data_IF_297990144737
#
_entry.id   IF_297990144737
#
_cell.length_a   1.000
_cell.length_b   1.000
_cell.length_c   1.000
_cell.angle_alpha   90.00
_cell.angle_beta   90.00
_cell.angle_gamma   90.00
#
_symmetry.space_group_name_H-M   'P 1'
#
loop_
_entity.id
_entity.type
_entity.pdbx_description
1 polymer ?
#
# COMPACT_ATOMS: atom_id res chain seq x y z
N UNK A 1 -1.12 20.24 -26.00
CA UNK A 1 -1.82 19.38 -25.26
C UNK A 1 -1.20 18.55 -23.93
N UNK A 2 -0.20 17.63 -24.89
CA UNK A 2 0.33 16.67 -24.50
C UNK A 2 1.70 16.99 -23.00
N UNK A 3 2.30 17.97 -23.54
CA UNK A 3 2.93 18.54 -21.95
C UNK A 3 2.04 18.53 -21.04
N UNK A 4 0.85 19.25 -21.05
CA UNK A 4 0.25 19.63 -19.92
C UNK A 4 -0.13 18.22 -18.99
N UNK A 5 -0.36 17.17 -20.27
CA UNK A 5 -0.90 15.91 -19.78
C UNK A 5 0.70 15.02 -18.39
N UNK A 6 1.55 15.28 -19.06
CA UNK A 6 3.01 14.96 -18.42
C UNK A 6 3.23 15.83 -17.17
N UNK A 7 2.54 16.85 -16.85
CA UNK A 7 2.75 17.51 -15.85
C UNK A 7 1.78 17.31 -14.57
N UNK A 8 0.45 17.13 -15.41
CA UNK A 8 -0.21 16.45 -14.10
C UNK A 8 0.17 15.25 -13.94
N UNK A 9 0.40 14.09 -14.59
CA UNK A 9 0.96 12.89 -14.05
C UNK A 9 2.11 12.97 -13.33
N UNK A 10 3.06 14.04 -13.49
CA UNK A 10 4.26 13.78 -12.73
C UNK A 10 4.04 14.69 -11.31
N UNK A 11 3.32 15.48 -11.33
CA UNK A 11 2.66 16.15 -10.14
C UNK A 11 1.53 15.60 -9.29
N UNK A 12 1.26 14.13 -9.90
CA UNK A 12 0.51 13.22 -8.82
C UNK A 12 1.01 12.25 -8.69
N UNK A 13 2.33 11.87 -8.95
CA UNK A 13 3.45 10.94 -8.77
C UNK A 13 4.48 11.26 -7.61
N UNK A 14 4.77 12.85 -8.29
CA UNK A 14 5.46 13.45 -6.72
C UNK A 14 4.39 13.42 -5.41
N UNK A 15 3.47 13.98 -5.45
CA UNK A 15 2.77 13.88 -3.97
C UNK A 15 2.46 12.79 -3.64
N UNK A 16 2.02 11.95 -4.59
CA UNK A 16 2.09 10.11 -3.69
C UNK A 16 3.67 9.83 -3.03
N UNK A 17 4.62 10.37 -4.14
CA UNK A 17 6.12 9.98 -3.50
C UNK A 17 6.26 10.79 -1.92
N UNK A 18 6.12 11.70 -2.07
CA UNK A 18 6.22 12.49 -0.52
C UNK A 18 5.42 12.48 0.34
N UNK A 19 3.99 11.67 0.00
CA UNK A 19 2.89 11.39 1.36
C UNK A 19 3.55 9.98 1.69
N UNK A 20 3.77 8.76 0.95
CA UNK A 20 4.63 7.80 1.41
C UNK A 20 5.44 8.25 2.02
N UNK A 21 5.98 8.59 2.28
CA UNK A 21 7.69 9.37 3.34
C UNK A 21 6.76 10.24 4.63
N UNK A 22 5.28 10.26 4.73
CA UNK A 22 5.14 11.23 5.85
C UNK A 22 5.66 12.51 5.61
N UNK A 23 6.33 13.09 4.33
CA UNK A 23 6.82 14.29 4.39
C UNK A 23 6.08 15.16 3.50
N UNK A 24 6.09 16.81 4.80
CA UNK A 24 5.39 17.78 4.05
C UNK A 24 6.10 18.38 2.94
N UNK A 25 5.64 19.36 2.24
CA UNK A 25 6.65 20.13 1.16
C UNK A 25 7.84 20.70 1.41
N UNK A 26 7.81 21.53 2.60
CA UNK A 26 9.15 21.64 3.16
C UNK A 26 10.55 20.66 3.30
N UNK A 27 10.07 19.59 3.79
CA UNK A 27 10.97 18.06 4.18
C UNK A 27 11.26 18.01 2.65
N UNK A 28 10.29 17.74 1.47
CA UNK A 28 11.04 17.19 0.27
C UNK A 28 11.77 18.79 -0.43
N UNK A 29 11.45 19.85 -0.24
CA UNK A 29 12.10 20.60 -0.72
C UNK A 29 13.91 20.93 -0.13
N UNK A 30 13.84 20.46 1.08
CA UNK A 30 15.29 20.69 2.16
C UNK A 30 16.19 19.40 1.58
N UNK A 31 15.52 18.06 1.30
CA UNK A 31 16.15 17.07 0.60
C UNK A 31 16.51 16.94 -0.42
N UNK A 32 15.97 18.09 -1.86
CA UNK A 32 15.92 18.13 -3.00
C UNK A 32 16.87 19.63 -3.24
N UNK A 33 17.29 20.11 -2.46
CA UNK A 33 18.17 21.62 -2.39
C UNK A 33 17.52 22.51 -3.31
N UNK A 34 15.66 22.61 -3.01
CA UNK A 34 14.82 23.22 -3.69
C UNK A 34 14.26 24.49 -3.10
N UNK A 35 13.48 25.69 -3.51
CA UNK A 35 12.70 26.35 -2.50
C UNK A 35 11.36 25.72 -1.77
N UNK A 36 10.22 25.73 -1.42
CA UNK A 36 9.43 24.90 -0.95
C UNK A 36 8.02 25.44 -1.89
N UNK A 37 8.34 26.65 -2.25
CA UNK A 37 7.14 27.51 -3.53
C UNK A 37 7.46 26.57 -4.71
N UNK A 38 8.29 25.80 -4.88
CA UNK A 38 8.95 25.11 -6.47
C UNK A 38 8.59 23.50 -5.93
N UNK A 39 8.35 23.06 -5.01
CA UNK A 39 7.83 21.95 -5.25
C UNK A 39 6.51 21.66 -4.65
N UNK A 40 5.52 23.35 -4.61
CA UNK A 40 4.10 23.51 -4.57
C UNK A 40 3.45 23.73 -6.35
N UNK A 41 4.68 24.01 -6.96
CA UNK A 41 4.27 24.68 -8.19
C UNK A 41 4.84 23.30 -8.98
N UNK A 42 5.34 22.26 -8.46
CA UNK A 42 5.26 21.25 -9.18
C UNK A 42 4.06 19.99 -9.24
N UNK A 43 3.84 19.96 -7.43
CA UNK A 43 2.67 19.14 -7.17
C UNK A 43 1.24 20.36 -7.93
N UNK A 44 1.21 21.11 -8.35
CA UNK A 44 0.04 22.17 -8.92
C UNK A 44 -0.05 21.88 -9.97
N UNK A 45 1.53 21.13 -10.93
CA UNK A 45 1.54 21.03 -12.20
C UNK A 45 1.49 22.33 -13.17
N UNK A 46 2.48 23.12 -12.20
CA UNK A 46 2.54 24.18 -13.01
C UNK A 46 4.14 24.57 -14.03
N UNK A 47 4.83 23.79 -13.41
CA UNK A 47 6.03 23.85 -13.42
C UNK A 47 6.53 22.26 -13.62
N UNK A 48 7.98 21.71 -14.38
CA UNK A 48 8.74 20.62 -14.40
C UNK A 48 9.53 20.96 -13.55
N UNK A 49 10.50 19.86 -12.50
CA UNK A 49 11.91 19.98 -12.53
C UNK A 49 12.70 19.90 -13.70
N UNK A 50 14.41 20.57 -13.19
CA UNK A 50 15.09 20.26 -14.24
C UNK A 50 15.78 18.87 -13.92
N UNK A 51 16.48 18.51 -15.21
CA UNK A 51 16.95 16.66 -14.82
C UNK A 51 17.66 16.46 -14.36
N UNK A 52 18.77 17.64 -13.57
CA UNK A 52 19.53 16.93 -12.03
C UNK A 52 18.56 16.57 -11.18
N UNK A 53 17.17 17.87 -10.67
CA UNK A 53 16.24 17.44 -9.57
C UNK A 53 15.89 16.23 -10.26
N UNK A 54 15.33 15.34 -10.98
CA UNK A 54 14.80 14.26 -11.88
C UNK A 54 15.72 13.58 -10.97
N UNK A 55 16.98 13.24 -11.09
CA UNK A 55 18.17 12.38 -10.67
C UNK A 55 17.77 12.73 -9.54
N UNK A 56 17.89 13.33 -8.54
CA UNK A 56 17.88 13.33 -7.08
C UNK A 56 16.37 13.04 -6.38
N UNK A 57 14.92 13.07 -7.30
CA UNK A 57 13.94 13.00 -6.83
C UNK A 57 13.88 10.89 -7.50
N UNK A 58 14.27 10.32 -8.06
CA UNK A 58 14.85 9.02 -8.77
C UNK A 58 15.22 8.19 -7.38
N UNK A 59 17.34 9.03 -7.45
CA UNK A 59 17.76 8.39 -6.37
C UNK A 59 17.03 8.39 -4.72
N UNK A 60 16.41 9.66 -4.64
CA UNK A 60 15.88 9.68 -2.97
C UNK A 60 14.72 8.78 -2.58
N UNK A 61 13.96 8.57 -3.80
CA UNK A 61 12.83 7.82 -3.51
C UNK A 61 12.79 6.22 -4.07
N UNK A 62 14.31 6.03 -4.58
CA UNK A 62 14.11 4.58 -5.12
C UNK A 62 13.21 3.99 -6.23
N UNK A 63 12.78 5.62 -7.26
CA UNK A 63 12.13 5.25 -8.44
C UNK A 63 12.92 5.22 -9.67
N UNK A 64 12.77 4.66 -10.96
CA UNK A 64 13.05 5.00 -12.06
C UNK A 64 12.47 6.18 -12.80
N UNK A 65 13.32 6.72 -13.20
CA UNK A 65 12.97 8.65 -13.86
C UNK A 65 11.95 8.77 -14.71
N UNK A 66 11.52 7.45 -15.90
CA UNK A 66 10.57 7.31 -16.28
C UNK A 66 9.11 6.66 -15.88
N UNK A 67 8.85 6.43 -14.37
CA UNK A 67 8.12 5.83 -13.55
C UNK A 67 7.40 7.59 -13.26
N UNK A 68 8.49 8.73 -12.89
CA UNK A 68 7.46 9.58 -12.55
C UNK A 68 6.88 10.46 -13.68
N UNK A 69 6.48 9.81 -14.74
CA UNK A 69 6.35 10.74 -15.77
C UNK A 69 4.96 9.96 -16.45
N UNK A 70 5.20 8.68 -16.12
CA UNK A 70 4.20 7.59 -16.34
C UNK A 70 2.46 7.65 -15.80
N UNK A 71 1.68 7.54 -16.03
CA UNK A 71 -0.02 7.23 -15.26
C UNK A 71 0.43 5.76 -14.32
N UNK A 72 0.07 6.00 -13.40
CA UNK A 72 0.45 5.34 -12.50
C UNK A 72 -1.04 4.82 -11.69
N UNK A 73 -1.94 3.80 -11.73
CA UNK A 73 -2.86 3.05 -11.31
C UNK A 73 -2.66 3.04 -9.72
N UNK A 74 -1.18 2.45 -9.61
CA UNK A 74 -0.97 2.42 -7.53
C UNK A 74 0.06 3.07 -7.64
N UNK A 75 0.12 3.38 -6.43
CA UNK A 75 1.96 3.61 -5.73
C UNK A 75 2.97 2.74 -5.90
N UNK A 76 2.28 1.45 -6.03
CA UNK A 76 3.44 0.39 -6.14
C UNK A 76 4.31 0.70 -7.81
N UNK A 77 3.33 0.45 -8.53
CA UNK A 77 3.94 1.16 -9.98
C UNK A 77 5.10 1.84 -9.51
N UNK A 78 5.24 2.57 -9.35
CA UNK A 78 6.53 3.88 -9.10
C UNK A 78 8.25 3.10 -8.43
N UNK A 79 7.26 1.86 -7.74
CA UNK A 79 8.76 1.25 -6.74
C UNK A 79 9.49 0.16 -7.56
N UNK A 80 10.06 0.14 -8.22
CA UNK A 80 10.47 -0.49 -9.36
C UNK A 80 12.25 -0.54 -9.34
N UNK A 81 13.26 -1.23 -8.41
CA UNK A 81 14.70 -0.35 -8.43
C UNK A 81 15.61 -1.62 -8.49
N UNK A 82 15.32 -3.03 -9.15
CA UNK A 82 16.29 -3.90 -9.39
C UNK A 82 15.51 -4.87 -10.26
N UNK A 83 16.41 -5.23 -11.25
CA UNK A 83 16.02 -6.77 -12.01
C UNK A 83 15.34 -7.90 -11.38
N UNK A 84 15.57 -8.46 -9.96
CA UNK A 84 15.04 -9.08 -9.78
C UNK A 84 14.12 -9.24 -7.91
N UNK A 85 14.27 -7.12 -8.18
CA UNK A 85 13.98 -7.33 -7.00
C UNK A 85 12.68 -5.77 -6.84
N UNK A 86 11.74 -5.66 -5.72
CA UNK A 86 10.84 -4.64 -6.19
C UNK A 86 10.74 -4.06 -4.40
N UNK A 87 10.86 -2.75 -4.05
CA UNK A 87 9.90 -2.23 -2.97
C UNK A 87 8.83 -2.50 -2.80
N UNK A 88 7.80 -2.68 -1.73
CA UNK A 88 6.77 -3.04 -1.66
C UNK A 88 6.37 -2.18 0.06
N UNK A 89 5.26 -1.62 -0.18
CA UNK A 89 5.04 -0.52 0.82
C UNK A 89 4.72 -1.15 2.35
N UNK A 90 5.39 -1.36 3.25
CA UNK A 90 4.23 -1.72 4.77
C UNK A 90 3.45 -0.34 5.27
N UNK A 91 2.37 -1.13 5.11
CA UNK A 91 0.98 -0.49 5.03
C UNK A 91 0.34 -0.28 6.82
N UNK A 92 0.48 0.75 7.20
CA UNK A 92 0.09 1.02 8.60
C UNK A 92 -1.67 1.05 9.23
N UNK A 93 -2.07 2.26 8.20
CA UNK A 93 -3.64 2.42 7.74
C UNK A 93 -3.95 2.71 6.47
N UNK A 94 -5.20 1.93 6.44
CA UNK A 94 -5.96 1.92 4.97
C UNK A 94 -7.25 2.38 5.55
N UNK A 95 -7.74 3.25 4.59
CA UNK A 95 -9.43 3.67 4.91
C UNK A 95 -10.04 3.32 2.79
N UNK A 96 -10.82 3.22 3.05
CA UNK A 96 -12.19 2.82 1.85
C UNK A 96 -12.95 4.00 1.99
N UNK A 97 -12.88 5.13 0.49
CA UNK A 97 -13.62 6.16 0.23
C UNK A 97 -14.52 5.59 -1.19
N UNK A 98 -15.44 6.00 -1.48
CA UNK A 98 -16.49 5.50 -2.72
C UNK A 98 -15.58 4.20 -3.40
N UNK A 99 -15.57 3.43 -2.81
CA UNK A 99 -15.32 2.01 -2.90
C UNK A 99 -13.91 1.97 -3.20
N UNK A 100 -12.92 2.57 -3.53
CA UNK A 100 -11.37 2.72 -3.75
C UNK A 100 -10.76 2.92 -2.16
N UNK A 101 -9.73 1.30 -2.18
CA UNK A 101 -9.14 1.55 -1.08
C UNK A 101 -7.89 2.46 -0.86
N UNK A 102 -7.66 3.57 0.00
CA UNK A 102 -6.24 4.19 -0.24
C UNK A 102 -5.68 3.82 1.07
N UNK A 103 -4.67 3.63 0.93
CA UNK A 103 -2.73 3.35 1.76
C UNK A 103 -2.67 5.02 2.24
N UNK A 104 -3.20 5.53 3.81
CA UNK A 104 -3.32 6.78 4.39
C UNK A 104 -1.86 6.70 5.12
N UNK A 105 -1.37 5.66 5.51
CA UNK A 105 -0.08 5.75 6.42
C UNK A 105 0.93 4.63 5.37
N UNK A 106 2.14 5.03 5.68
CA UNK A 106 3.32 4.02 4.87
C UNK A 106 4.24 3.85 5.94
N UNK A 107 4.34 3.22 6.62
CA UNK A 107 5.52 2.79 7.76
C UNK A 107 6.97 3.06 7.01
N UNK A 108 6.82 2.24 5.69
CA UNK A 108 8.12 1.85 5.16
C UNK A 108 7.98 1.51 4.08
N UNK A 109 8.98 0.54 3.54
CA UNK A 109 8.87 -0.36 2.46
C UNK A 109 9.82 -1.41 3.00
N UNK A 110 9.31 -2.58 2.22
CA UNK A 110 9.95 -3.74 2.28
C UNK A 110 10.90 -4.44 0.77
N UNK A 111 12.46 -4.67 0.49
CA UNK A 111 12.25 -5.21 -0.75
C UNK A 111 11.84 -6.69 -0.91
N UNK A 112 11.55 -6.86 -1.56
CA UNK A 112 10.69 -8.21 -2.27
C UNK A 112 11.24 -8.25 -3.41
N UNK A 113 11.72 -10.13 -3.45
CA UNK A 113 12.11 -10.84 -4.83
C UNK A 113 10.74 -10.39 -5.63
N UNK A 114 10.71 -10.64 -7.31
CA UNK A 114 9.87 -10.78 -8.00
C UNK A 114 8.93 -11.97 -8.03
N UNK A 115 10.13 -13.02 -8.03
CA UNK A 115 9.37 -14.20 -7.60
C UNK A 115 8.16 -14.72 -7.02
N UNK A 116 8.22 -13.85 -6.31
CA UNK A 116 7.09 -13.96 -4.96
C UNK A 116 6.27 -13.75 -5.61
N UNK A 117 6.03 -12.25 -6.38
CA UNK A 117 5.27 -11.76 -7.10
C UNK A 117 4.22 -12.20 -8.48
N UNK A 118 3.11 -13.06 -8.38
CA UNK A 118 2.47 -13.61 -9.58
C UNK A 118 1.52 -12.97 -9.91
N UNK A 119 1.63 -12.20 -10.43
CA UNK A 119 0.63 -11.02 -11.03
C UNK A 119 -0.24 -9.92 -10.39
N UNK A 120 -0.79 -9.05 -10.44
CA UNK A 120 -1.51 -8.36 -9.42
C UNK A 120 -0.71 -7.41 -8.64
N UNK A 121 -1.42 -6.43 -7.37
CA UNK A 121 -0.53 -5.89 -6.94
C UNK A 121 -0.28 -5.97 -5.16
N UNK A 122 0.80 -6.26 -4.56
CA UNK A 122 1.53 -6.49 -3.36
C UNK A 122 1.42 -5.11 -2.52
N UNK A 123 1.05 -5.39 -1.23
CA UNK A 123 1.23 -4.43 0.39
C UNK A 123 1.86 -5.50 1.03
N UNK A 124 2.66 -4.88 2.03
CA UNK A 124 2.99 -5.57 3.50
C UNK A 124 1.78 -4.78 4.43
N UNK A 125 1.33 -5.45 5.37
CA UNK A 125 0.67 -4.77 6.39
C UNK A 125 1.43 -5.74 8.09
N UNK A 126 1.89 -4.86 9.07
CA UNK A 126 2.34 -5.67 10.04
C UNK A 126 1.95 -6.12 10.96
N UNK A 127 1.35 -7.17 11.55
CA UNK A 127 0.71 -8.28 12.49
C UNK A 127 0.80 -7.60 13.46
N UNK A 128 -0.36 -6.65 14.22
CA UNK A 128 -0.66 -6.73 15.56
C UNK A 128 -1.46 -7.42 16.53
N UNK A 129 -0.83 -7.87 17.66
CA UNK A 129 -1.37 -8.72 18.75
C UNK A 129 -1.19 -10.21 18.21
N UNK A 130 -1.83 -11.39 18.63
CA UNK A 130 -2.24 -12.46 19.14
C UNK A 130 -3.49 -13.05 18.13
N UNK A 131 -4.21 -12.78 18.02
CA UNK A 131 -5.29 -12.97 16.83
C UNK A 131 -5.36 -14.00 16.60
N UNK A 132 -4.30 -14.65 15.79
CA UNK A 132 -3.65 -15.03 14.47
C UNK A 132 -2.49 -16.28 14.70
N UNK A 133 -2.16 -16.59 16.09
CA UNK A 133 -0.95 -17.20 16.38
C UNK A 133 -1.55 -18.66 16.42
N UNK A 134 -1.99 -19.24 16.31
CA UNK A 134 -1.93 -20.87 15.95
C UNK A 134 -2.24 -20.97 14.40
N UNK A 135 -2.11 -19.89 13.10
CA UNK A 135 -1.98 -19.53 12.03
C UNK A 135 -0.33 -19.04 12.17
N UNK A 136 0.42 -18.98 13.16
CA UNK A 136 1.72 -18.90 13.19
C UNK A 136 2.20 -17.59 13.04
N UNK A 137 1.24 -16.66 12.69
CA UNK A 137 1.23 -14.90 13.25
C UNK A 137 1.40 -14.68 14.42
N UNK A 138 2.64 -14.01 14.47
CA UNK A 138 2.91 -13.67 15.71
C UNK A 138 2.86 -11.83 15.39
N UNK A 139 2.51 -11.40 16.82
CA UNK A 139 2.93 -9.69 16.72
C UNK A 139 4.19 -8.81 16.41
N UNK A 140 4.36 -8.06 15.32
CA UNK A 140 5.09 -7.61 14.73
C UNK A 140 5.84 -8.29 13.18
N UNK A 141 4.96 -9.44 12.86
CA UNK A 141 5.61 -10.06 11.78
C UNK A 141 4.90 -9.30 10.63
N UNK A 142 5.44 -9.75 9.33
CA UNK A 142 5.30 -8.73 8.43
C UNK A 142 5.02 -9.77 7.44
N UNK A 143 3.82 -9.10 6.58
CA UNK A 143 2.91 -10.43 5.76
C UNK A 143 2.84 -9.61 4.57
N UNK A 144 3.01 -10.25 3.94
CA UNK A 144 2.73 -10.07 2.33
C UNK A 144 1.68 -10.19 1.52
N UNK A 145 0.64 -9.20 1.43
CA UNK A 145 -0.83 -9.65 1.15
C UNK A 145 -0.68 -8.82 -0.72
N UNK A 146 -1.82 -10.20 -1.11
CA UNK A 146 -1.60 -9.30 -2.50
C UNK A 146 -3.35 -8.83 -2.43
N UNK A 147 -3.41 -7.94 -3.39
CA UNK A 147 -4.75 -7.17 -3.25
C UNK A 147 -5.76 -7.83 -4.50
N UNK A 148 -6.45 -8.01 -3.69
CA UNK A 148 -8.03 -8.59 -4.38
C UNK A 148 -9.16 -8.20 -3.00
N UNK A 149 -10.35 -8.53 -3.78
CA UNK A 149 -11.65 -8.08 -2.80
C UNK A 149 -12.28 -9.24 -2.67
N UNK A 150 -11.81 -10.51 -2.90
CA UNK A 150 -12.20 -11.59 -2.61
C UNK A 150 -11.47 -12.60 -2.53
N UNK A 151 -11.95 -13.59 -1.62
CA UNK A 151 -10.71 -14.82 -0.94
C UNK A 151 -11.51 -15.88 -1.81
N UNK A 152 -10.99 -17.57 -1.23
CA UNK A 152 -11.56 -18.83 -1.51
C UNK A 152 -11.81 -18.99 -0.02
N UNK A 153 -12.65 -19.67 0.27
CA UNK A 153 -13.19 -19.99 1.57
C UNK A 153 -12.04 -20.57 2.76
N UNK A 154 -11.79 -20.30 3.65
CA UNK A 154 -10.52 -20.91 4.22
C UNK A 154 -9.46 -20.24 4.33
N UNK A 155 -9.10 -19.00 3.63
CA UNK A 155 -7.86 -18.69 3.55
C UNK A 155 -7.90 -17.63 4.16
N UNK A 156 -6.95 -17.19 4.80
CA UNK A 156 -6.45 -15.54 5.04
C UNK A 156 -6.24 -14.68 4.73
N UNK A 157 -7.37 -13.77 4.76
CA UNK A 157 -7.03 -12.15 4.53
C UNK A 157 -6.93 -11.22 5.50
N UNK A 158 -6.30 -10.10 4.82
CA UNK A 158 -6.46 -8.80 5.28
C UNK A 158 -7.97 -8.39 5.26
N UNK A 159 -8.42 -8.10 5.92
CA UNK A 159 -10.12 -7.10 6.22
C UNK A 159 -9.87 -5.99 6.81
N UNK A 160 -10.73 -4.96 5.96
CA UNK A 160 -10.39 -3.51 6.87
C UNK A 160 -11.87 -3.77 6.99
N UNK A 161 -11.99 -3.61 8.55
CA UNK A 161 -13.34 -2.90 9.37
C UNK A 161 -13.08 -1.91 10.14
N UNK A 162 -14.33 -1.20 9.82
CA UNK A 162 -14.17 0.54 10.17
C UNK A 162 -12.73 0.77 9.94
N UNK A 163 -11.82 1.66 9.88
CA UNK A 163 -10.33 2.25 9.16
C UNK A 163 -9.24 1.84 9.71
N UNK A 164 -9.39 0.27 10.24
CA UNK A 164 -8.64 -0.75 10.47
C UNK A 164 -8.53 -2.16 9.90
N UNK A 165 -7.11 -2.35 9.74
CA UNK A 165 -6.80 -3.97 8.83
C UNK A 165 -6.65 -4.90 9.97
N UNK A 166 -7.08 -5.79 10.19
CA UNK A 166 -6.94 -7.13 10.26
C UNK A 166 -7.41 -8.19 9.62
N UNK A 167 -6.29 -9.43 9.99
CA UNK A 167 -6.68 -10.45 9.61
C UNK A 167 -6.98 -11.70 10.33
N UNK A 168 -7.75 -12.19 9.09
CA UNK A 168 -8.71 -13.02 9.44
C UNK A 168 -8.96 -14.25 8.93
N UNK A 169 -9.65 -15.34 9.04
CA UNK A 169 -9.54 -16.82 8.14
C UNK A 169 -11.16 -16.45 7.83
N UNK A 170 -11.07 -16.42 6.51
CA UNK A 170 -12.52 -16.05 5.42
C UNK A 170 -13.19 -17.37 5.40
N UNK A 171 -14.32 -17.73 5.99
CA UNK A 171 -16.03 -18.67 5.51
C UNK A 171 -16.80 -17.91 4.90
N UNK A 172 -17.58 -18.35 3.68
CA UNK A 172 -18.55 -18.02 3.37
C UNK A 172 -19.65 -18.73 3.52
N UNK A 173 -21.01 -18.69 4.33
CA UNK A 173 -22.11 -19.67 4.01
C UNK A 173 -23.16 -18.69 4.30
N UNK A 174 -24.10 -19.46 3.33
CA UNK A 174 -25.20 -18.52 3.35
C UNK A 174 -26.43 -17.52 3.06
N UNK A 175 -24.87 -16.57 2.50
CA UNK A 175 -24.94 -15.45 2.33
C UNK A 175 -24.58 -14.98 3.74
N UNK A 176 -23.65 -15.60 4.28
CA UNK A 176 -23.06 -14.68 5.73
C UNK A 176 -21.33 -14.60 5.29
N UNK A 177 -20.63 -13.72 5.72
CA UNK A 177 -19.17 -13.67 5.65
C UNK A 177 -19.18 -14.02 7.09
N UNK A 178 -17.88 -15.06 7.67
CA UNK A 178 -17.30 -15.19 9.18
C UNK A 178 -16.16 -15.19 8.93
N UNK A 179 -15.74 -14.16 9.96
CA UNK A 179 -14.26 -13.83 9.94
C UNK A 179 -14.22 -14.19 11.25
N UNK A 180 -12.85 -15.58 11.31
CA UNK A 180 -12.84 -15.93 12.22
C UNK A 180 -10.98 -15.17 12.67
N UNK A 181 -10.68 -15.91 13.90
CA UNK A 181 -9.61 -15.50 14.03
C UNK A 181 -9.03 -16.54 14.58
N UNK A 182 -7.40 -16.76 14.31
CA UNK A 182 -6.81 -18.25 14.49
C UNK A 182 -6.44 -18.00 16.14
N UNK A 183 -7.12 -18.36 17.06
CA UNK A 183 -6.94 -18.01 18.42
C UNK A 183 -8.32 -18.11 19.04
N UNK A 184 -8.31 -18.75 19.23
CA UNK A 184 -10.02 -19.84 20.30
C UNK A 184 -10.16 -18.38 21.70
N UNK A 185 -9.66 -17.28 22.14
CA UNK A 185 -9.62 -16.43 22.72
C UNK A 185 -10.65 -15.32 22.25
N UNK A 186 -10.86 -14.99 20.36
CA UNK A 186 -11.21 -14.19 19.98
C UNK A 186 -12.82 -14.82 19.26
N UNK A 187 -13.76 -13.93 19.24
CA UNK A 187 -15.03 -14.87 19.05
C UNK A 187 -14.73 -14.36 17.33
N UNK A 188 -15.29 -15.22 16.80
CA UNK A 188 -15.55 -14.96 15.27
C UNK A 188 -16.48 -13.96 15.07
N UNK A 189 -16.70 -13.06 14.33
CA UNK A 189 -17.09 -11.94 13.51
C UNK A 189 -18.07 -12.27 12.12
N UNK A 190 -19.39 -12.01 12.53
CA UNK A 190 -20.65 -13.04 11.52
C UNK A 190 -21.02 -11.50 10.57
N UNK A 191 -21.30 -11.20 9.70
CA UNK A 191 -21.72 -9.97 8.93
C UNK A 191 -22.68 -10.75 7.57
N UNK A 192 -23.53 -10.33 7.72
CA UNK A 192 -24.98 -10.65 6.88
C UNK A 192 -24.86 -9.36 5.39
N UNK A 193 -25.60 -9.67 4.22
CA UNK A 193 -25.39 -8.59 3.34
C UNK A 193 -25.71 -7.73 3.82
N UNK A 194 -26.47 -7.19 5.33
CA UNK A 194 -27.30 -5.95 4.87
C UNK A 194 -26.46 -5.20 5.61
N UNK A 195 -25.28 -6.27 6.56
CA UNK A 195 -23.80 -5.08 7.56
C UNK A 195 -23.07 -5.18 6.97
N UNK A 196 -22.88 -5.34 5.29
CA UNK A 196 -21.51 -5.00 5.08
C UNK A 196 -20.75 -3.60 4.73
N UNK A 197 -21.56 -2.65 4.90
CA UNK A 197 -21.27 -1.14 5.37
C UNK A 197 -19.68 -0.78 5.91
N UNK A 198 -19.53 -1.39 6.85
CA UNK A 198 -18.14 -0.82 7.11
C UNK A 198 -16.82 -1.89 6.78
N UNK A 199 -17.16 -3.42 6.37
CA UNK A 199 -16.40 -4.56 5.49
C UNK A 199 -15.80 -4.73 4.28
N UNK A 200 -14.52 -4.54 4.57
CA UNK A 200 -13.95 -5.02 2.85
C UNK A 200 -13.20 -6.05 3.21
N UNK A 201 -12.83 -6.92 2.30
CA UNK A 201 -11.68 -7.62 1.82
C UNK A 201 -10.57 -6.77 1.29
N UNK A 202 -9.27 -6.35 1.46
CA UNK A 202 -8.33 -5.45 0.86
C UNK A 202 -7.20 -6.77 0.34
N UNK A 203 -7.39 -7.56 0.62
CA UNK A 203 -6.65 -8.51 -0.04
C UNK A 203 -5.77 -9.87 1.09
N UNK A 204 -5.69 -11.06 0.00
CA UNK A 204 -5.14 -12.64 0.75
C UNK A 204 -3.92 -12.01 1.06
N UNK A 205 -3.61 -13.06 2.06
CA UNK A 205 -2.30 -13.20 2.74
C UNK A 205 -1.21 -14.45 1.88
N UNK A 206 -0.34 -14.20 1.18
CA UNK A 206 0.47 -15.06 0.51
C UNK A 206 1.65 -15.61 1.38
N UNK A 207 2.52 -14.69 2.14
CA UNK A 207 3.62 -14.82 2.99
C UNK A 207 3.95 -14.19 4.03
N UNK A 208 4.19 -15.10 5.21
CA UNK A 208 4.76 -14.66 6.39
C UNK A 208 6.43 -14.18 6.42
N UNK A 209 6.96 -12.79 6.57
CA UNK A 209 7.97 -12.55 6.34
C UNK A 209 8.95 -12.58 7.85
N UNK A 210 9.41 -13.03 8.58
CA UNK A 210 9.67 -12.96 9.85
C UNK A 210 11.74 -12.96 9.57
N UNK A 211 11.56 -11.84 10.79
CA UNK A 211 13.36 -11.16 10.76
C UNK A 211 13.74 -11.88 12.24
N UNK A 212 14.86 -12.42 11.85
CA UNK A 212 15.31 -13.18 12.94
C UNK A 212 16.66 -12.56 13.49
#
# INVERSE_FOLDING_TARGET
MEDKKIQEIFATNINKLRKSRNMTQGDLAEVLGVGVSTVSDWEKAKKYPRAGVIEKISSYFGVLKNKLFEEQSNLFDIYDTDEDSVKLPIVGRVSCGNGITVFEEIEGFEETPKAWLRGGDYFYVRAEGNSMINARIFDGDLLLIRKQEDVEEGEIAAVLIEDKVYLKRVFKQDGMLILQSENPSFAPVFRTEENFENIKIIGKLKKIVIDL
#
